data_IF_649805963967
#
_entry.id   IF_649805963967
#
_cell.length_a   1.000
_cell.length_b   1.000
_cell.length_c   1.000
_cell.angle_alpha   90.00
_cell.angle_beta   90.00
_cell.angle_gamma   90.00
#
_symmetry.space_group_name_H-M   'P 1'
#
loop_
_entity.id
_entity.type
_entity.pdbx_description
1 polymer ?
#
# COMPACT_ATOMS: atom_id res chain seq x y z
N UNK A 1 1.10 9.58 -22.56
CA UNK A 1 -0.39 8.99 -22.85
C UNK A 1 0.16 7.80 -23.10
N UNK A 2 -0.75 6.52 -23.06
CA UNK A 2 -0.94 5.48 -23.71
C UNK A 2 -2.64 5.16 -24.14
N UNK A 3 -2.82 6.34 -23.96
CA UNK A 3 -4.85 5.90 -24.52
C UNK A 3 -4.87 5.66 -25.82
N UNK A 4 -5.83 5.03 -26.13
CA UNK A 4 -5.94 4.99 -27.50
C UNK A 4 -7.32 5.36 -27.80
N UNK A 5 -7.26 5.98 -29.20
CA UNK A 5 -8.79 6.67 -29.86
C UNK A 5 -9.12 5.70 -30.71
N UNK A 6 -9.97 5.28 -30.66
CA UNK A 6 -9.93 3.97 -32.00
C UNK A 6 -10.51 4.79 -33.40
N UNK A 7 -11.37 5.81 -33.35
CA UNK A 7 -11.82 6.68 -33.71
C UNK A 7 -11.25 8.07 -33.71
N UNK A 8 -10.87 8.75 -33.34
CA UNK A 8 -10.08 10.22 -32.63
C UNK A 8 -11.75 10.48 -31.26
N UNK A 9 -11.35 11.81 -31.21
CA UNK A 9 -12.63 12.79 -30.65
C UNK A 9 -12.49 13.86 -31.00
N UNK A 10 -13.93 14.18 -31.15
CA UNK A 10 -13.67 15.62 -31.87
C UNK A 10 -14.08 16.91 -30.76
N UNK A 11 -13.14 18.16 -30.78
CA UNK A 11 -13.72 19.18 -29.56
C UNK A 11 -14.10 20.25 -30.62
N UNK A 12 -15.37 20.05 -30.73
CA UNK A 12 -16.05 21.47 -31.33
C UNK A 12 -15.94 20.79 -33.06
N UNK A 13 -16.21 21.90 -34.35
CA UNK A 13 -15.98 21.72 -35.16
C UNK A 13 -15.24 21.51 -36.37
N UNK A 14 -13.70 22.15 -35.54
CA UNK A 14 -12.23 22.34 -35.61
C UNK A 14 -11.12 21.45 -35.59
N UNK A 15 -11.57 20.82 -34.42
CA UNK A 15 -10.43 19.90 -33.52
C UNK A 15 -10.59 18.50 -33.53
N UNK A 16 -9.40 17.51 -34.33
CA UNK A 16 -9.71 16.54 -34.08
C UNK A 16 -8.59 15.65 -33.40
N UNK A 17 -9.16 15.01 -32.32
CA UNK A 17 -7.69 14.56 -31.01
C UNK A 17 -7.69 12.57 -31.60
N UNK A 18 -6.17 12.56 -31.82
CA UNK A 18 -6.16 11.46 -32.02
C UNK A 18 -4.78 10.75 -30.84
N UNK A 19 -4.99 9.62 -30.96
CA UNK A 19 -4.17 8.65 -30.26
C UNK A 19 -3.50 7.19 -30.27
N UNK A 20 -2.70 6.30 -30.73
CA UNK A 20 -2.74 5.63 -31.43
C UNK A 20 -1.93 4.37 -30.66
N UNK A 21 -2.35 4.79 -28.92
CA UNK A 21 -1.59 3.83 -27.78
C UNK A 21 0.09 3.43 -28.01
N UNK A 22 0.64 2.67 -27.70
CA UNK A 22 1.66 2.75 -27.39
C UNK A 22 2.60 0.94 -28.37
N UNK A 23 3.70 1.12 -28.25
CA UNK A 23 4.55 -0.12 -28.17
C UNK A 23 4.25 -0.44 -30.15
N UNK A 24 3.75 0.77 -30.61
CA UNK A 24 3.94 0.29 -31.92
C UNK A 24 2.45 -0.55 -32.32
N UNK A 25 1.71 -0.92 -31.07
CA UNK A 25 0.68 -2.16 -31.36
C UNK A 25 -0.29 -1.71 -32.50
N UNK A 26 -0.61 -0.14 -32.76
CA UNK A 26 -1.45 0.32 -33.88
C UNK A 26 -0.83 1.57 -34.85
N UNK A 27 -0.68 1.86 -35.78
CA UNK A 27 -0.78 2.85 -36.96
C UNK A 27 -2.22 3.42 -37.20
N UNK A 28 -1.84 4.98 -36.80
CA UNK A 28 -3.01 6.15 -36.27
C UNK A 28 -3.27 6.38 -38.44
N UNK A 29 -4.47 6.38 -38.79
CA UNK A 29 -4.92 6.30 -39.57
C UNK A 29 -5.66 7.94 -39.74
N UNK A 30 -5.66 9.00 -40.58
CA UNK A 30 -6.27 10.05 -40.63
C UNK A 30 -6.83 10.47 -41.63
N UNK A 31 -7.79 10.26 -42.21
CA UNK A 31 -8.22 10.95 -43.38
C UNK A 31 -9.50 12.82 -42.96
N UNK A 32 -8.67 13.56 -43.58
CA UNK A 32 -9.34 14.76 -43.12
C UNK A 32 -10.01 15.67 -44.56
N UNK A 33 -11.07 16.04 -44.16
CA UNK A 33 -12.06 16.79 -45.19
C UNK A 33 -11.47 18.29 -45.18
N UNK A 34 -10.93 19.07 -46.41
CA UNK A 34 -10.78 20.62 -46.13
C UNK A 34 -11.78 21.09 -46.81
N UNK A 35 -12.78 20.87 -47.17
CA UNK A 35 -14.16 21.21 -47.27
C UNK A 35 -14.82 21.34 -46.31
N UNK A 36 -15.12 20.13 -45.41
CA UNK A 36 -15.79 20.30 -44.43
C UNK A 36 -15.44 19.77 -43.36
N UNK A 37 -14.35 20.32 -42.40
CA UNK A 37 -13.32 19.13 -41.30
C UNK A 37 -14.20 18.01 -40.28
N UNK A 38 -15.75 18.77 -40.32
CA UNK A 38 -16.70 18.17 -39.37
C UNK A 38 -16.86 16.57 -39.73
N UNK A 39 -16.72 16.55 -41.31
CA UNK A 39 -16.68 15.04 -42.07
C UNK A 39 -15.07 14.38 -41.72
N UNK A 40 -14.09 14.78 -41.74
CA UNK A 40 -13.09 14.11 -41.20
C UNK A 40 -13.08 13.01 -40.05
N UNK A 41 -12.02 11.69 -40.56
CA UNK A 41 -12.26 10.79 -39.61
C UNK A 41 -10.61 10.03 -39.65
N UNK A 42 -10.95 9.17 -38.45
CA UNK A 42 -9.74 9.24 -37.56
C UNK A 42 -9.67 7.22 -37.27
N UNK A 43 -9.04 6.28 -37.63
CA UNK A 43 -8.78 5.27 -37.27
C UNK A 43 -7.52 4.60 -36.75
N UNK A 44 -7.89 3.59 -35.87
CA UNK A 44 -6.54 2.63 -35.84
C UNK A 44 -6.65 1.19 -36.41
N UNK A 45 -5.18 1.29 -37.31
CA UNK A 45 -4.77 -0.02 -37.80
C UNK A 45 -3.99 -0.79 -36.98
N UNK A 46 -4.39 -2.15 -36.41
CA UNK A 46 -2.86 -2.73 -35.74
C UNK A 46 -1.85 -3.24 -36.54
N UNK A 47 -0.63 -2.99 -36.66
CA UNK A 47 0.47 -3.24 -36.87
C UNK A 47 0.45 -4.70 -37.62
N UNK A 48 -0.16 -5.61 -36.33
CA UNK A 48 -0.09 -7.02 -36.88
C UNK A 48 -1.40 -7.41 -38.04
N UNK A 49 -1.85 -6.54 -38.62
CA UNK A 49 -2.40 -6.56 -39.67
C UNK A 49 -1.89 -6.37 -41.30
N UNK A 50 -0.46 -6.02 -40.67
CA UNK A 50 0.33 -5.76 -42.16
C UNK A 50 1.02 -6.96 -42.61
N UNK A 51 0.93 -7.54 -43.43
CA UNK A 51 1.65 -8.61 -43.70
C UNK A 51 2.51 -8.39 -45.31
N UNK A 52 2.50 -7.98 -45.18
CA UNK A 52 4.21 -7.89 -46.84
C UNK A 52 4.74 -7.27 -45.97
N UNK A 53 6.06 -8.21 -46.33
CA UNK A 53 7.93 -7.45 -45.76
C UNK A 53 7.92 -6.39 -47.07
N UNK A 54 8.93 -5.56 -46.69
CA UNK A 54 9.02 -4.78 -48.04
C UNK A 54 10.79 -5.23 -48.15
N UNK A 55 10.64 -5.23 -49.68
CA UNK A 55 11.83 -5.42 -50.11
C UNK A 55 13.18 -5.06 -49.18
N UNK A 56 13.20 -3.82 -49.01
CA UNK A 56 14.20 -2.96 -48.25
C UNK A 56 14.07 -3.96 -46.59
N UNK A 57 13.47 -4.60 -46.00
CA UNK A 57 13.41 -4.62 -45.05
C UNK A 57 15.09 -5.91 -44.64
N UNK A 58 15.35 -6.26 -45.56
CA UNK A 58 16.66 -7.49 -44.91
C UNK A 58 17.56 -6.82 -44.81
N UNK A 59 17.74 -5.65 -45.42
CA UNK A 59 19.45 -4.53 -45.16
C UNK A 59 19.20 -3.83 -43.83
N UNK A 60 17.87 -3.67 -42.95
CA UNK A 60 17.82 -3.15 -41.90
C UNK A 60 17.92 -4.01 -41.11
N UNK A 61 17.06 -5.25 -41.15
CA UNK A 61 17.29 -6.43 -40.48
C UNK A 61 18.38 -7.55 -40.06
N UNK A 62 19.41 -7.27 -40.78
CA UNK A 62 21.08 -8.11 -40.72
C UNK A 62 21.27 -7.94 -39.44
N UNK A 63 22.27 -6.27 -39.46
CA UNK A 63 22.62 -5.71 -38.40
C UNK A 63 22.55 -5.48 -37.07
N UNK A 64 20.59 -5.47 -37.00
CA UNK A 64 19.58 -5.89 -36.10
C UNK A 64 19.60 -7.24 -35.93
N UNK A 65 19.36 -8.20 -35.92
CA UNK A 65 19.75 -9.35 -36.08
C UNK A 65 21.19 -9.89 -35.01
N UNK A 66 21.97 -9.41 -35.81
CA UNK A 66 23.23 -9.53 -35.05
C UNK A 66 23.64 -9.02 -33.84
N UNK A 67 22.99 -7.77 -33.98
CA UNK A 67 22.75 -6.54 -32.43
C UNK A 67 22.12 -7.54 -31.13
N UNK A 68 20.21 -8.18 -31.71
CA UNK A 68 19.77 -9.00 -31.34
C UNK A 68 20.34 -10.37 -30.73
N UNK A 69 21.18 -11.33 -31.19
CA UNK A 69 21.96 -12.15 -31.20
C UNK A 69 22.67 -12.13 -29.55
N UNK A 70 23.32 -10.96 -30.01
CA UNK A 70 24.71 -10.28 -28.50
C UNK A 70 24.09 -10.42 -27.87
N UNK A 71 22.81 -9.35 -27.97
CA UNK A 71 21.93 -8.90 -26.56
C UNK A 71 21.22 -10.07 -26.08
N UNK A 72 20.65 -11.42 -26.96
CA UNK A 72 20.04 -12.39 -26.25
C UNK A 72 21.09 -13.04 -25.50
N UNK A 73 22.99 -13.68 -26.14
CA UNK A 73 23.45 -14.02 -25.61
C UNK A 73 23.60 -14.04 -24.04
N UNK A 74 23.66 -12.53 -23.43
CA UNK A 74 23.84 -11.95 -22.98
C UNK A 74 22.49 -12.24 -21.81
N UNK A 75 21.36 -11.83 -22.22
CA UNK A 75 20.50 -11.22 -21.98
C UNK A 75 19.69 -12.94 -21.12
N UNK A 76 20.07 -14.04 -21.48
CA UNK A 76 19.50 -15.34 -21.23
C UNK A 76 20.19 -15.78 -19.89
N UNK A 77 21.41 -15.38 -19.49
CA UNK A 77 22.44 -15.49 -18.47
C UNK A 77 21.21 -15.17 -17.02
N UNK A 78 21.07 -16.35 -16.62
CA UNK A 78 20.00 -16.68 -15.05
C UNK A 78 21.23 -16.28 -13.92
N UNK A 79 20.42 -15.29 -12.98
CA UNK A 79 20.64 -14.34 -12.12
C UNK A 79 20.32 -15.30 -10.85
N UNK A 80 18.89 -15.86 -10.61
CA UNK A 80 17.89 -16.72 -9.86
C UNK A 80 16.97 -17.32 -10.63
N UNK A 81 17.29 -19.11 -10.49
CA UNK A 81 15.77 -19.90 -11.00
C UNK A 81 14.92 -20.48 -9.99
N UNK A 82 14.62 -20.02 -8.77
CA UNK A 82 13.66 -20.22 -7.74
C UNK A 82 12.69 -19.44 -7.44
N UNK A 83 11.90 -18.60 -8.60
CA UNK A 83 11.41 -17.20 -8.08
C UNK A 83 9.85 -18.56 -8.69
N UNK A 84 8.86 -18.12 -7.83
CA UNK A 84 8.02 -18.80 -7.73
C UNK A 84 6.50 -17.84 -8.27
N UNK A 85 6.45 -16.90 -8.46
CA UNK A 85 5.51 -16.00 -8.95
C UNK A 85 6.07 -14.99 -9.69
N UNK A 86 4.96 -14.08 -10.42
CA UNK A 86 4.99 -12.65 -11.55
C UNK A 86 5.67 -11.54 -10.63
N UNK A 87 6.90 -11.02 -10.66
CA UNK A 87 6.69 -9.26 -10.20
C UNK A 87 6.19 -8.59 -11.01
N UNK A 88 5.27 -7.51 -10.96
CA UNK A 88 4.70 -7.30 -11.93
C UNK A 88 4.92 -5.73 -12.00
N UNK A 89 5.02 -5.30 -13.19
CA UNK A 89 5.19 -3.69 -13.58
C UNK A 89 4.39 -3.04 -14.41
N UNK A 90 2.92 -3.80 -13.14
CA UNK A 90 1.87 -3.08 -14.20
C UNK A 90 1.38 -1.48 -13.79
N UNK A 91 1.13 -1.00 -14.27
CA UNK A 91 0.90 0.76 -14.29
C UNK A 91 -0.17 0.87 -13.43
N UNK A 92 -1.08 0.33 -13.42
CA UNK A 92 -2.19 0.47 -11.99
C UNK A 92 -1.74 -0.06 -10.77
N UNK A 93 -0.59 -0.74 -11.19
CA UNK A 93 0.25 -0.76 -9.65
C UNK A 93 1.31 0.26 -8.99
N UNK A 94 2.46 0.32 -10.07
CA UNK A 94 3.62 0.49 -10.31
C UNK A 94 3.36 2.05 -10.12
N UNK A 95 2.45 2.73 -10.93
CA UNK A 95 2.41 4.47 -10.73
C UNK A 95 1.49 5.06 -10.19
N UNK A 96 0.67 4.43 -8.89
CA UNK A 96 -0.42 4.92 -8.16
C UNK A 96 -0.27 4.14 -6.78
N UNK A 97 0.24 2.58 -6.29
CA UNK A 97 0.21 2.15 -5.17
C UNK A 97 1.71 1.91 -5.03
N UNK A 98 1.78 1.43 -3.89
CA UNK A 98 3.18 0.12 -3.24
C UNK A 98 3.05 -1.28 -4.66
N UNK A 99 4.35 -1.35 -5.09
CA UNK A 99 4.17 -2.61 -5.81
C UNK A 99 5.76 -2.96 -5.04
N UNK A 100 5.34 -4.69 -4.98
CA UNK A 100 6.32 -5.51 -4.66
C UNK A 100 7.71 -5.49 -5.27
N UNK A 101 7.74 -5.24 -6.93
CA UNK A 101 8.55 -4.92 -7.76
C UNK A 101 9.46 -3.63 -7.42
N UNK A 102 8.83 -3.13 -7.09
CA UNK A 102 9.05 -1.13 -6.88
C UNK A 102 10.01 -1.41 -5.11
N UNK A 103 9.69 -2.15 -4.40
CA UNK A 103 10.30 -2.40 -3.00
C UNK A 103 11.96 -2.98 -3.31
N UNK A 104 11.61 -3.86 -3.91
CA UNK A 104 12.85 -5.07 -4.56
C UNK A 104 14.01 -4.34 -5.09
N UNK A 105 13.38 -3.18 -6.05
CA UNK A 105 14.29 -2.46 -6.79
C UNK A 105 15.07 -1.30 -5.39
N UNK A 106 13.94 -0.50 -4.58
CA UNK A 106 14.55 -0.11 -3.74
C UNK A 106 15.27 -0.54 -2.91
N UNK A 107 15.38 -1.70 -2.16
CA UNK A 107 15.93 -2.29 -1.23
C UNK A 107 17.11 -3.00 -1.88
N UNK A 108 17.10 -2.88 -3.08
CA UNK A 108 18.38 -3.08 -3.90
C UNK A 108 19.36 -1.92 -3.90
N UNK A 109 18.74 -0.73 -3.93
CA UNK A 109 19.38 0.70 -4.04
C UNK A 109 19.77 0.91 -2.29
N UNK A 110 19.00 0.49 -1.35
CA UNK A 110 19.36 0.98 -0.10
C UNK A 110 20.65 -0.04 0.24
N UNK A 111 20.53 -1.70 -0.12
CA UNK A 111 21.47 -2.27 0.29
C UNK A 111 23.18 -1.64 -0.75
N UNK A 112 22.79 -1.48 -1.51
CA UNK A 112 24.12 -0.79 -2.37
C UNK A 112 24.43 0.35 -1.56
N UNK A 113 23.63 1.35 -1.37
CA UNK A 113 23.78 2.74 -0.47
C UNK A 113 25.04 2.24 0.43
N UNK A 114 24.37 1.28 0.88
CA UNK A 114 25.47 0.99 2.44
C UNK A 114 26.80 0.40 2.20
N UNK A 115 27.83 0.55 1.24
CA UNK A 115 29.00 0.90 0.70
C UNK A 115 29.52 2.50 0.74
N UNK A 116 28.96 3.04 0.63
CA UNK A 116 29.73 4.90 0.74
C UNK A 116 29.34 5.60 1.50
N UNK A 117 30.24 6.10 1.73
CA UNK A 117 30.62 6.61 2.91
C UNK A 117 29.18 7.94 3.66
N UNK A 118 28.53 8.02 2.71
CA UNK A 118 27.09 8.50 3.29
C UNK A 118 26.05 7.36 3.00
N UNK A 119 25.43 6.93 4.00
CA UNK A 119 24.86 5.93 3.72
C UNK A 119 23.41 6.31 3.80
N UNK A 120 22.33 5.87 2.76
CA UNK A 120 20.79 6.41 2.52
C UNK A 120 19.95 6.09 3.66
N UNK A 121 19.24 7.15 4.31
CA UNK A 121 18.10 6.64 4.74
C UNK A 121 16.65 6.32 4.70
N UNK A 122 16.72 6.78 3.19
CA UNK A 122 15.74 6.33 2.37
C UNK A 122 16.53 6.06 1.07
N UNK A 123 15.74 5.23 0.36
CA UNK A 123 15.43 4.67 -1.30
C UNK A 123 14.11 5.24 -2.33
N UNK A 124 14.29 5.66 -2.98
CA UNK A 124 12.84 6.48 -3.60
C UNK A 124 13.23 5.76 -5.19
N UNK A 125 12.34 5.40 -6.02
CA UNK A 125 12.41 5.07 -7.79
C UNK A 125 10.90 5.72 -8.10
N UNK A 126 10.68 6.57 -9.08
CA UNK A 126 9.40 6.63 -9.77
C UNK A 126 9.21 5.30 -10.71
N UNK A 127 7.47 5.32 -10.18
CA UNK A 127 7.19 4.11 -11.13
C UNK A 127 6.72 4.00 -12.68
N UNK A 128 7.12 5.11 -13.37
CA UNK A 128 7.30 5.58 -14.48
C UNK A 128 8.90 4.64 -15.20
N UNK A 129 9.45 4.32 -14.29
CA UNK A 129 11.00 4.01 -14.17
C UNK A 129 11.03 2.36 -14.43
N UNK A 130 9.88 1.82 -14.02
CA UNK A 130 9.98 0.32 -13.86
C UNK A 130 8.99 -0.37 -15.07
N UNK A 131 9.65 -1.19 -16.01
CA UNK A 131 9.25 -1.19 -17.51
C UNK A 131 8.53 -2.49 -17.91
N UNK A 132 9.26 -3.84 -17.31
CA UNK A 132 8.61 -5.12 -17.26
C UNK A 132 8.42 -6.05 -16.16
N UNK A 133 7.85 -7.11 -16.43
CA UNK A 133 7.79 -7.81 -15.73
C UNK A 133 8.38 -9.04 -15.43
N UNK A 134 8.74 -9.20 -14.49
CA UNK A 134 9.70 -10.45 -14.32
C UNK A 134 9.09 -11.97 -13.81
N UNK A 135 9.40 -12.44 -14.99
CA UNK A 135 8.39 -14.36 -14.89
C UNK A 135 8.58 -14.85 -14.28
N UNK A 136 7.91 -16.13 -13.56
CA UNK A 136 8.64 -17.40 -13.13
C UNK A 136 8.79 -18.31 -14.33
N UNK A 137 10.10 -19.29 -13.89
CA UNK A 137 10.94 -19.40 -12.42
C UNK A 137 12.13 -18.81 -12.41
N UNK A 138 12.93 -18.17 -13.47
CA UNK A 138 14.51 -17.81 -14.06
C UNK A 138 13.84 -16.45 -14.05
N UNK A 139 15.01 -15.38 -13.04
CA UNK A 139 15.75 -14.12 -13.19
C UNK A 139 16.43 -13.97 -14.41
N UNK A 140 16.54 -13.49 -15.58
CA UNK A 140 17.76 -13.23 -16.35
C UNK A 140 18.12 -11.62 -16.26
N UNK A 141 19.46 -11.90 -16.73
CA UNK A 141 19.73 -10.02 -17.12
C UNK A 141 19.23 -9.81 -17.86
N UNK A 142 18.62 -10.38 -19.02
CA UNK A 142 17.60 -9.29 -19.96
C UNK A 142 16.55 -8.86 -19.30
N UNK A 143 15.76 -9.80 -18.37
CA UNK A 143 14.60 -9.35 -17.77
C UNK A 143 15.25 -8.00 -16.78
N UNK A 144 16.02 -8.46 -15.56
CA UNK A 144 16.47 -6.98 -15.45
C UNK A 144 17.19 -5.29 -16.03
N UNK A 145 17.68 -5.93 -17.12
CA UNK A 145 17.24 -4.62 -18.50
C UNK A 145 16.28 -4.32 -18.53
N UNK A 146 15.20 -5.18 -18.92
CA UNK A 146 14.05 -4.87 -19.71
C UNK A 146 13.23 -3.95 -18.49
N UNK A 147 13.53 -4.59 -17.33
CA UNK A 147 12.61 -3.59 -15.72
C UNK A 147 13.18 -2.41 -16.13
N UNK A 148 14.43 -1.81 -15.69
CA UNK A 148 15.23 -0.79 -15.56
C UNK A 148 15.85 -0.79 -17.24
N UNK A 149 15.43 0.26 -18.19
CA UNK A 149 15.92 -0.29 -19.45
C UNK A 149 16.98 1.45 -20.07
N UNK A 150 16.94 1.91 -19.00
CA UNK A 150 16.90 3.68 -18.97
C UNK A 150 18.52 3.85 -19.15
N UNK A 151 19.09 2.79 -18.46
CA UNK A 151 21.03 3.27 -18.23
C UNK A 151 20.92 4.65 -17.40
N UNK A 152 19.69 4.25 -16.13
CA UNK A 152 19.76 5.51 -15.25
C UNK A 152 20.58 5.13 -14.72
N UNK A 153 21.39 5.89 -13.56
CA UNK A 153 22.49 5.75 -12.93
C UNK A 153 22.02 5.66 -10.83
N UNK A 154 22.60 5.04 -10.39
CA UNK A 154 22.37 5.30 -8.56
C UNK A 154 22.62 6.53 -7.87
N UNK A 155 21.96 7.15 -7.89
CA UNK A 155 22.34 8.79 -7.22
C UNK A 155 21.76 9.03 -5.51
N UNK A 156 22.98 9.64 -4.94
CA UNK A 156 22.25 9.68 -3.59
C UNK A 156 22.77 11.21 -3.61
N UNK A 157 21.70 12.09 -2.69
CA UNK A 157 21.39 13.29 -2.15
C UNK A 157 21.41 13.60 -1.26
N UNK A 158 21.74 14.70 -0.13
CA UNK A 158 21.75 15.58 0.89
C UNK A 158 20.09 16.09 0.68
N UNK A 159 19.17 15.69 1.51
CA UNK A 159 18.23 16.21 1.29
C UNK A 159 17.61 17.45 2.81
N UNK A 160 16.84 18.19 2.85
CA UNK A 160 16.31 18.15 4.29
C UNK A 160 14.75 17.52 4.08
N UNK A 161 14.23 17.05 5.33
CA UNK A 161 13.30 16.64 6.38
C UNK A 161 11.84 17.36 5.17
N UNK A 162 12.04 18.79 5.09
CA UNK A 162 11.32 19.35 4.67
C UNK A 162 11.29 19.05 2.93
N UNK A 163 12.09 18.80 2.36
CA UNK A 163 12.50 17.92 0.97
C UNK A 163 11.40 16.93 0.85
N UNK A 164 11.59 16.38 1.82
CA UNK A 164 11.27 14.84 1.61
C UNK A 164 9.75 14.86 1.74
N UNK A 165 9.14 15.94 2.81
CA UNK A 165 8.21 16.14 2.90
C UNK A 165 6.85 16.08 1.31
N UNK A 166 7.76 17.63 0.52
CA UNK A 166 7.53 18.05 -0.54
C UNK A 166 7.52 17.21 -1.60
N UNK A 167 8.36 16.34 -1.51
CA UNK A 167 8.67 15.16 -2.58
C UNK A 167 7.43 14.35 -2.33
N UNK A 168 7.08 13.57 -1.08
CA UNK A 168 6.10 12.89 -0.99
C UNK A 168 4.91 13.40 -1.55
N UNK A 169 4.04 14.64 -0.93
CA UNK A 169 3.23 15.76 -1.61
C UNK A 169 3.21 15.48 -2.97
N UNK A 170 4.38 15.89 -3.56
CA UNK A 170 4.03 15.60 -4.92
C UNK A 170 4.17 14.43 -5.63
N UNK A 171 4.38 13.47 -5.08
CA UNK A 171 4.10 11.76 -5.48
C UNK A 171 3.29 11.93 -6.15
N UNK A 172 2.14 12.04 -4.42
CA UNK A 172 0.68 11.72 -4.47
C UNK A 172 -0.03 13.04 -5.36
N UNK A 173 0.31 14.26 -5.93
CA UNK A 173 -0.15 15.24 -6.62
C UNK A 173 -1.75 14.87 -7.23
N UNK A 174 -1.74 12.89 -7.83
CA UNK A 174 -2.90 13.26 -9.01
C UNK A 174 -4.04 13.21 -8.44
N UNK A 175 -5.14 13.46 -9.24
CA UNK A 175 -6.80 13.45 -8.84
C UNK A 175 -6.91 11.98 -8.12
N UNK A 176 -7.63 11.76 -6.92
CA UNK A 176 -7.97 10.40 -6.76
C UNK A 176 -9.35 10.00 -7.53
N UNK A 177 -8.88 8.34 -8.18
CA UNK A 177 -9.57 7.75 -8.69
C UNK A 177 -10.46 6.51 -7.67
N UNK A 178 -11.35 5.99 -8.40
CA UNK A 178 -11.45 4.39 -7.98
C UNK A 178 -11.39 3.41 -8.16
N UNK A 179 -10.86 2.11 -7.56
CA UNK A 179 -10.17 1.10 -7.87
C UNK A 179 -11.18 0.02 -8.57
N UNK A 180 -11.33 -0.66 -9.61
CA UNK A 180 -11.81 -1.85 -9.67
C UNK A 180 -12.89 -3.06 -8.82
N UNK A 181 -12.40 -2.58 -6.93
CA UNK A 181 -12.41 -2.92 -5.85
C UNK A 181 -13.63 -2.24 -5.12
N UNK A 182 -13.56 -1.02 -5.79
CA UNK A 182 -14.14 0.29 -5.18
C UNK A 182 -13.11 1.21 -4.41
N UNK A 183 -12.46 0.74 -4.34
CA UNK A 183 -11.18 1.93 -3.37
C UNK A 183 -10.60 2.99 -3.62
N UNK A 184 -10.80 3.95 -2.55
CA UNK A 184 -10.24 5.47 -3.00
C UNK A 184 -8.31 4.89 -3.35
N UNK A 185 -8.13 5.40 -4.53
CA UNK A 185 -7.11 5.10 -5.07
C UNK A 185 -6.52 6.57 -5.39
N UNK A 186 -5.27 6.65 -6.03
CA UNK A 186 -4.12 8.33 -6.63
C UNK A 186 -4.72 7.94 -8.67
N UNK A 187 -4.80 8.84 -9.03
CA UNK A 187 -4.49 8.28 -10.19
C UNK A 187 -3.19 7.91 -11.10
N UNK A 188 -3.14 7.81 -11.83
CA UNK A 188 -1.50 7.32 -12.44
C UNK A 188 -1.13 8.31 -12.46
N UNK A 189 0.10 7.95 -12.11
CA UNK A 189 1.50 9.23 -12.23
C UNK A 189 2.48 7.79 -12.53
N UNK A 190 3.34 8.22 -13.73
CA UNK A 190 4.85 7.80 -13.68
C UNK A 190 5.72 8.23 -12.64
N UNK A 191 5.63 9.69 -12.25
CA UNK A 191 5.97 10.67 -11.20
C UNK A 191 6.05 9.76 -9.87
N UNK A 192 4.84 8.42 -9.66
CA UNK A 192 4.85 7.94 -8.45
C UNK A 192 5.93 7.07 -7.86
N UNK A 193 5.98 7.73 -6.25
CA UNK A 193 6.98 6.77 -6.15
C UNK A 193 7.27 5.33 -5.14
N UNK A 194 8.00 4.67 -5.26
CA UNK A 194 8.03 3.38 -5.24
C UNK A 194 8.89 3.71 -3.48
N UNK A 195 9.24 3.26 -2.46
CA UNK A 195 9.75 3.67 -1.44
C UNK A 195 11.09 2.13 -0.80
N UNK A 196 11.86 2.25 -0.41
CA UNK A 196 12.51 1.69 0.76
C UNK A 196 13.34 2.26 2.10
N UNK A 197 13.11 1.75 3.31
CA UNK A 197 13.42 1.95 4.50
C UNK A 197 12.91 3.63 5.09
N UNK A 198 11.70 3.58 4.76
CA UNK A 198 10.16 4.66 5.11
C UNK A 198 8.84 3.92 4.60
N UNK A 199 8.45 4.19 6.14
CA UNK A 199 6.98 4.07 6.26
C UNK A 199 6.05 5.57 6.11
N UNK A 200 5.14 6.00 4.81
CA UNK A 200 4.42 6.52 4.31
C UNK A 200 2.81 6.63 4.62
N UNK A 201 2.48 7.47 5.15
CA UNK A 201 0.97 7.36 5.75
C UNK A 201 0.52 8.60 4.74
N UNK A 202 -0.91 8.76 4.01
CA UNK A 202 -1.31 9.75 3.03
C UNK A 202 -2.71 9.42 3.23
N UNK A 203 -3.44 10.21 3.07
CA UNK A 203 -4.67 10.42 2.80
C UNK A 203 -4.89 11.37 1.72
N UNK A 204 -5.61 10.18 0.09
CA UNK A 204 -5.71 10.55 -1.14
C UNK A 204 -7.20 11.42 -1.26
N UNK A 205 -7.95 11.54 0.28
CA UNK A 205 -9.05 11.89 -0.13
C UNK A 205 -8.82 13.63 -0.08
N UNK A 206 -7.66 14.14 0.72
CA UNK A 206 -7.22 15.56 0.81
C UNK A 206 -6.73 16.27 -0.11
N UNK A 207 -6.73 17.67 0.06
CA UNK A 207 -6.21 18.48 -1.34
C UNK A 207 -4.74 17.83 -1.50
N UNK A 208 -4.73 18.14 -2.94
CA UNK A 208 -3.38 18.04 -3.51
C UNK A 208 -2.00 19.27 -2.67
N UNK A 209 -0.99 18.63 -2.14
CA UNK A 209 0.12 19.42 -0.98
C UNK A 209 -0.65 19.25 0.10
N UNK A 210 -1.67 18.52 0.59
CA UNK A 210 -2.07 18.23 2.30
C UNK A 210 -2.46 16.98 2.32
N UNK A 211 -1.65 15.65 1.18
CA UNK A 211 -1.76 14.47 1.62
C UNK A 211 -1.33 13.66 2.21
N UNK A 212 -0.06 14.23 2.43
CA UNK A 212 0.83 13.60 3.68
C UNK A 212 0.20 13.59 5.16
N UNK A 213 0.20 12.30 5.59
CA UNK A 213 -0.26 12.17 7.27
C UNK A 213 0.92 11.76 8.52
N UNK A 214 1.43 11.10 7.49
CA UNK A 214 2.62 11.20 8.28
C UNK A 214 4.12 10.68 7.63
N UNK A 215 5.42 10.44 8.23
CA UNK A 215 6.77 9.43 7.13
C UNK A 215 7.43 9.39 8.34
N UNK A 216 7.44 7.84 8.59
CA UNK A 216 8.59 7.66 9.76
C UNK A 216 10.01 6.73 8.74
N UNK A 217 10.80 6.91 9.67
CA UNK A 217 12.10 5.59 8.68
C UNK A 217 12.25 4.52 9.41
N UNK A 218 12.48 3.55 8.78
CA UNK A 218 12.84 2.37 9.58
C UNK A 218 14.55 2.38 10.50
N UNK A 219 14.14 2.06 11.21
CA UNK A 219 15.96 2.22 12.11
C UNK A 219 15.73 0.81 12.93
N UNK A 220 17.10 0.53 13.03
CA UNK A 220 17.56 -0.69 14.38
C UNK A 220 16.90 -0.31 15.21
N UNK A 221 16.65 1.07 15.95
CA UNK A 221 15.84 1.23 17.12
C UNK A 221 14.33 1.35 17.15
N UNK A 222 14.07 0.96 15.98
CA UNK A 222 12.42 1.31 15.62
C UNK A 222 12.27 2.50 14.64
N UNK A 223 10.69 2.85 14.64
CA UNK A 223 10.18 4.06 13.71
C UNK A 223 11.06 5.41 14.28
N UNK A 224 11.62 5.84 13.49
CA UNK A 224 11.90 7.53 13.93
C UNK A 224 10.83 8.35 12.70
N UNK A 225 10.01 9.45 13.09
CA UNK A 225 9.48 9.98 12.51
C UNK A 225 10.40 11.23 11.97
N UNK A 226 9.53 11.69 10.61
CA UNK A 226 10.47 12.60 9.86
C UNK A 226 10.84 14.16 10.74
N UNK A 227 11.61 14.49 10.84
CA UNK A 227 12.15 15.95 10.97
C UNK A 227 12.57 16.92 9.96
N UNK A 228 11.72 17.85 10.19
CA UNK A 228 11.31 18.96 9.00
C UNK A 228 12.61 19.89 8.85
N UNK A 229 13.83 19.96 9.68
CA UNK A 229 14.99 20.51 10.27
C UNK A 229 15.97 19.73 9.91
N UNK A 230 16.23 18.41 9.94
CA UNK A 230 17.39 17.29 9.62
C UNK A 230 17.55 17.05 8.51
N UNK A 231 18.55 17.06 8.16
CA UNK A 231 19.07 16.55 6.69
C UNK A 231 19.04 15.05 6.59
N UNK A 232 18.80 14.38 5.34
CA UNK A 232 18.71 13.21 5.27
C UNK A 232 19.69 12.62 4.02
N UNK A 233 20.14 11.29 3.65
CA UNK A 233 20.47 11.04 2.25
C UNK A 233 19.47 10.39 1.57
N UNK A 234 19.01 10.39 0.49
CA UNK A 234 18.05 10.16 -0.26
C UNK A 234 18.64 9.01 -1.36
N UNK A 235 18.80 7.63 -1.60
CA UNK A 235 18.74 7.44 -2.67
C UNK A 235 17.79 7.67 -3.53
N UNK A 236 18.31 7.63 -4.81
CA UNK A 236 17.40 7.52 -6.22
C UNK A 236 18.07 7.18 -7.57
N UNK A 237 17.18 7.25 -8.30
CA UNK A 237 18.03 7.64 -9.93
C UNK A 237 18.80 9.07 -10.36
N UNK A 238 19.30 9.25 -10.81
CA UNK A 238 19.79 10.30 -11.44
C UNK A 238 19.05 11.16 -12.22
N UNK A 239 18.08 10.80 -12.85
CA UNK A 239 16.53 11.34 -13.68
C UNK A 239 15.87 12.46 -12.51
N UNK A 240 15.62 11.62 -11.20
CA UNK A 240 14.94 12.24 -9.99
C UNK A 240 15.45 13.16 -9.79
N UNK A 241 16.98 13.15 -9.22
CA UNK A 241 18.07 13.78 -8.40
C UNK A 241 18.60 15.65 -9.03
N UNK A 242 18.04 14.90 -10.64
CA UNK A 242 17.93 16.25 -11.10
C UNK A 242 16.69 17.18 -11.62
N UNK A 243 15.77 16.46 -10.84
CA UNK A 243 14.15 17.29 -11.04
C UNK A 243 13.50 16.32 -12.36
N UNK A 244 13.85 15.08 -12.55
CA UNK A 244 13.00 14.78 -13.88
C UNK A 244 11.52 14.61 -13.04
N UNK A 245 10.53 14.27 -13.71
CA UNK A 245 9.11 14.07 -13.17
C UNK A 245 8.63 15.59 -12.89
N UNK A 246 9.35 16.40 -12.85
CA UNK A 246 8.58 17.63 -11.66
C UNK A 246 9.54 17.81 -10.34
N UNK A 247 10.24 16.28 -9.93
CA UNK A 247 11.00 16.90 -8.40
C UNK A 247 11.77 17.66 -8.66
N UNK A 248 11.29 19.33 -8.78
CA UNK A 248 12.04 20.55 -8.88
C UNK A 248 12.53 20.80 -7.43
N UNK A 249 11.97 20.21 -6.34
CA UNK A 249 12.61 20.33 -4.96
C UNK A 249 13.79 19.34 -4.97
N UNK A 250 14.18 18.23 -5.45
CA UNK A 250 15.36 17.92 -5.29
C UNK A 250 16.10 18.33 -6.14
N UNK A 251 17.65 17.76 -5.64
CA UNK A 251 18.78 18.43 -6.30
C UNK A 251 19.92 18.65 -5.44
N UNK A 252 21.20 19.44 -6.18
CA UNK A 252 22.46 19.80 -4.81
C UNK A 252 23.70 18.50 -5.67
N UNK A 253 24.55 18.64 -4.73
CA UNK A 253 25.69 18.10 -4.96
C UNK A 253 25.47 16.39 -5.09
N UNK A 254 25.97 15.11 -5.64
CA UNK A 254 25.34 14.20 -5.77
C UNK A 254 26.24 13.16 -5.58
N UNK A 255 26.29 12.04 -5.49
CA UNK A 255 27.48 10.54 -5.54
C UNK A 255 26.87 10.04 -6.17
N UNK A 256 27.18 9.58 -7.13
CA UNK A 256 27.02 8.88 -8.83
C UNK A 256 27.17 7.08 -8.08
N UNK A 257 26.41 6.20 -8.27
CA UNK A 257 26.99 4.71 -8.46
C UNK A 257 27.14 4.17 -9.70
N UNK A 258 26.95 2.63 -9.75
CA UNK A 258 26.57 2.29 -11.15
C UNK A 258 25.28 2.17 -11.42
N UNK A 259 24.78 1.79 -12.87
CA UNK A 259 23.74 1.83 -13.26
C UNK A 259 22.58 1.13 -12.80
N UNK A 260 21.31 1.17 -12.42
CA UNK A 260 20.46 0.76 -11.63
C UNK A 260 20.41 -0.42 -12.05
N UNK A 261 20.19 -1.17 -13.53
CA UNK A 261 20.49 -2.10 -13.73
C UNK A 261 21.52 -3.02 -13.27
N UNK A 262 22.38 -2.54 -13.26
CA UNK A 262 23.40 -3.31 -12.37
C UNK A 262 23.72 -3.12 -10.96
N UNK A 263 23.08 -2.31 -10.20
CA UNK A 263 22.84 -2.26 -8.49
C UNK A 263 22.00 -3.51 -8.60
N UNK A 264 20.63 -3.54 -9.13
CA UNK A 264 19.59 -4.64 -9.48
C UNK A 264 20.39 -5.83 -9.45
N UNK A 265 20.86 -6.33 -10.78
CA UNK A 265 21.41 -7.53 -10.92
C UNK A 265 22.40 -8.08 -9.49
N UNK A 266 23.10 -6.77 -8.77
CA UNK A 266 24.65 -6.80 -8.21
C UNK A 266 23.64 -7.68 -6.74
N UNK A 267 22.21 -7.09 -6.61
CA UNK A 267 21.73 -7.53 -5.54
C UNK A 267 21.27 -8.49 -5.76
N UNK A 268 20.62 -9.02 -6.34
CA UNK A 268 20.15 -10.39 -7.16
C UNK A 268 20.83 -11.61 -6.68
N UNK A 269 22.23 -10.99 -7.74
CA UNK A 269 23.15 -12.07 -7.41
C UNK A 269 23.73 -12.29 -6.01
N UNK A 270 23.65 -11.58 -5.22
CA UNK A 270 24.32 -11.56 -3.84
C UNK A 270 23.20 -12.03 -2.84
N UNK A 271 22.04 -11.64 -2.83
CA UNK A 271 21.18 -11.94 -1.88
C UNK A 271 19.61 -12.91 -2.87
N UNK A 272 19.64 -13.13 -3.53
CA UNK A 272 18.96 -13.71 -4.41
C UNK A 272 18.51 -15.41 -3.82
N UNK A 273 19.76 -16.08 -3.44
CA UNK A 273 19.37 -17.65 -2.50
C UNK A 273 19.13 -16.95 -0.81
N UNK A 274 19.51 -15.76 -0.24
CA UNK A 274 18.94 -15.37 1.30
C UNK A 274 17.74 -14.77 1.34
N UNK A 275 17.76 -14.07 0.04
CA UNK A 275 16.41 -13.18 0.55
C UNK A 275 15.20 -13.98 0.77
N UNK A 276 14.35 -13.04 1.58
CA UNK A 276 13.07 -13.78 1.96
C UNK A 276 12.03 -13.14 0.71
N UNK A 277 12.04 -14.01 -0.08
CA UNK A 277 10.60 -13.76 -1.05
C UNK A 277 9.28 -13.59 -0.80
N UNK A 278 9.19 -14.28 0.10
CA UNK A 278 7.65 -14.38 0.68
C UNK A 278 7.05 -12.51 1.07
N UNK A 279 8.18 -11.89 1.25
CA UNK A 279 8.02 -10.02 1.27
C UNK A 279 8.12 -9.79 -0.47
N UNK A 280 7.93 -10.43 -1.32
CA UNK A 280 7.59 -9.54 -2.79
C UNK A 280 6.28 -10.47 -3.64
N UNK A 281 6.15 -11.26 -2.83
CA UNK A 281 4.92 -12.47 -3.62
C UNK A 281 3.59 -11.72 -3.52
N UNK A 282 3.24 -10.45 -2.60
CA UNK A 282 2.05 -9.95 -3.16
C UNK A 282 2.47 -8.49 -3.75
N UNK A 283 1.75 -8.33 -5.46
CA UNK A 283 2.07 -7.25 -5.75
C UNK A 283 1.71 -6.08 -5.15
N UNK A 284 1.24 -6.11 -4.11
CA UNK A 284 0.33 -4.80 -3.31
C UNK A 284 0.41 -4.56 -2.36
N UNK A 285 1.87 -4.70 -1.91
CA UNK A 285 2.08 -5.59 0.10
C UNK A 285 1.88 -4.47 0.73
N UNK A 286 1.15 -3.18 0.38
CA UNK A 286 0.69 -2.05 1.15
C UNK A 286 1.86 -2.23 2.52
N UNK A 287 3.09 -2.39 2.84
CA UNK A 287 3.24 -2.79 3.93
C UNK A 287 4.34 -1.11 4.17
N UNK A 288 4.70 -0.24 3.76
CA UNK A 288 5.69 0.96 3.19
C UNK A 288 4.47 1.86 3.24
N UNK A 289 3.52 2.14 1.98
CA UNK A 289 2.59 3.08 1.87
C UNK A 289 1.54 3.23 2.03
N UNK A 290 0.48 3.68 3.44
CA UNK A 290 -0.54 3.05 3.54
C UNK A 290 -1.26 4.53 3.37
N UNK A 291 -2.67 3.80 2.38
CA UNK A 291 -3.66 4.89 1.88
C UNK A 291 -4.73 5.10 3.29
N UNK A 292 -4.87 6.45 4.02
CA UNK A 292 -6.21 6.32 5.28
C UNK A 292 -6.94 6.84 4.20
N UNK A 293 -8.47 6.75 4.58
CA UNK A 293 -9.50 7.43 4.50
C UNK A 293 -9.99 7.89 5.69
N UNK A 294 -9.33 7.67 6.66
CA UNK A 294 -9.90 8.89 7.80
C UNK A 294 -8.85 9.52 8.12
N UNK A 295 -8.53 10.49 8.82
CA UNK A 295 -8.05 11.87 9.45
C UNK A 295 -6.98 11.19 10.54
N UNK A 296 -6.34 11.61 10.29
CA UNK A 296 -4.69 11.44 11.52
C UNK A 296 -5.42 11.59 13.16
N UNK A 297 -6.46 12.78 13.49
CA UNK A 297 -7.08 13.33 14.91
C UNK A 297 -7.36 12.21 15.08
N UNK A 298 -8.16 11.18 14.26
CA UNK A 298 -9.04 10.21 14.57
C UNK A 298 -8.44 9.14 15.04
N UNK A 299 -7.22 8.41 14.15
CA UNK A 299 -6.50 7.46 14.88
C UNK A 299 -5.49 7.83 15.96
N UNK A 300 -5.30 9.14 16.24
CA UNK A 300 -4.45 9.82 17.71
C UNK A 300 -5.43 9.32 18.63
N UNK A 301 -7.23 9.87 18.51
CA UNK A 301 -7.80 9.69 19.23
C UNK A 301 -8.32 8.44 19.52
N UNK A 302 -8.12 7.15 18.88
CA UNK A 302 -8.21 5.85 18.79
C UNK A 302 -6.93 5.31 20.19
N UNK A 303 -5.68 5.96 19.39
CA UNK A 303 -4.44 5.41 19.99
C UNK A 303 -4.49 6.06 21.75
N UNK A 304 -5.18 7.25 22.09
CA UNK A 304 -5.30 7.76 23.02
C UNK A 304 -6.32 7.15 24.08
N UNK A 305 -7.36 6.61 23.46
CA UNK A 305 -8.14 5.63 23.82
C UNK A 305 -8.07 4.39 24.20
N UNK A 306 -7.03 3.62 23.63
CA UNK A 306 -6.63 2.37 23.89
C UNK A 306 -5.80 2.49 25.06
N UNK A 307 -5.11 3.36 25.24
CA UNK A 307 -3.84 3.56 26.90
C UNK A 307 -4.68 4.33 27.72
N UNK A 308 -6.17 4.96 27.73
CA UNK A 308 -6.96 5.39 28.93
C UNK A 308 -7.93 3.58 29.58
N UNK A 309 -8.15 2.97 28.11
CA UNK A 309 -8.80 1.46 28.81
C UNK A 309 -8.03 0.38 29.03
N UNK A 310 -6.60 0.93 28.72
CA UNK A 310 -5.76 0.07 29.71
C UNK A 310 -5.19 0.26 30.79
N UNK A 311 -5.17 1.22 31.40
CA UNK A 311 -4.66 1.83 32.65
C UNK A 311 -6.17 1.63 33.00
N UNK A 312 -7.53 1.46 32.81
CA UNK A 312 -8.86 1.29 33.78
C UNK A 312 -8.47 -0.70 34.01
N UNK A 313 -7.91 -1.87 33.09
CA UNK A 313 -7.81 -2.70 33.23
C UNK A 313 -6.77 -2.80 34.06
N UNK A 314 -5.91 -1.96 34.62
CA UNK A 314 -4.96 -2.09 35.63
C UNK A 314 -5.24 -1.93 36.75
N UNK A 315 -6.55 -0.75 37.14
CA UNK A 315 -6.82 -0.01 38.57
C UNK A 315 -8.16 -0.95 39.16
N UNK A 316 -8.17 -2.19 38.34
CA UNK A 316 -9.41 -2.54 38.19
C UNK A 316 -9.89 -3.52 39.06
N UNK A 317 -9.22 -3.34 41.01
CA UNK A 317 -9.59 -4.77 42.10
C UNK A 317 -10.74 -4.97 42.04
N UNK A 318 -11.69 -4.31 41.97
CA UNK A 318 -13.13 -4.28 42.12
C UNK A 318 -13.98 -4.68 40.73
N UNK A 319 -13.51 -4.55 39.64
CA UNK A 319 -14.15 -4.71 38.65
C UNK A 319 -15.06 -6.22 38.15
N UNK A 320 -15.93 -6.62 37.52
CA UNK A 320 -15.99 -7.93 37.58
C UNK A 320 -15.24 -8.51 36.42
N UNK A 321 -14.92 -9.93 36.23
CA UNK A 321 -13.79 -10.76 35.65
C UNK A 321 -14.55 -10.41 33.77
N UNK A 322 -15.80 -10.50 33.68
CA UNK A 322 -16.79 -10.44 32.41
C UNK A 322 -16.41 -9.17 31.94
N UNK A 323 -16.90 -8.03 32.88
CA UNK A 323 -16.76 -6.90 31.97
C UNK A 323 -14.83 -6.44 31.66
N UNK A 324 -13.98 -7.02 32.71
CA UNK A 324 -12.65 -6.70 32.12
C UNK A 324 -12.28 -7.81 30.84
N UNK A 325 -12.77 -8.71 30.59
CA UNK A 325 -13.03 -9.50 29.23
C UNK A 325 -13.44 -9.06 28.11
N UNK A 326 -14.55 -8.35 28.26
CA UNK A 326 -15.01 -7.52 27.12
C UNK A 326 -14.36 -6.39 26.91
N UNK A 327 -13.77 -5.95 27.72
CA UNK A 327 -12.94 -4.03 27.12
C UNK A 327 -11.63 -4.62 27.00
N UNK A 328 -10.91 -5.89 27.49
CA UNK A 328 -9.40 -6.49 26.45
C UNK A 328 -9.56 -7.66 25.72
N UNK A 329 -10.89 -7.81 25.00
CA UNK A 329 -11.29 -8.33 23.61
C UNK A 329 -11.23 -7.07 22.86
N UNK A 330 -12.15 -5.80 23.05
CA UNK A 330 -11.77 -4.38 22.14
C UNK A 330 -11.02 -3.72 21.93
N UNK A 331 -9.98 -3.95 23.14
CA UNK A 331 -8.53 -3.14 22.93
C UNK A 331 -7.72 -4.61 22.17
N UNK A 332 -7.87 -5.45 22.50
CA UNK A 332 -6.99 -6.63 21.44
C UNK A 332 -7.58 -6.45 20.02
N UNK A 333 -8.85 -6.11 19.34
CA UNK A 333 -9.16 -5.53 18.77
C UNK A 333 -8.86 -4.04 17.91
N UNK A 334 -8.39 -3.57 18.40
CA UNK A 334 -8.17 -2.07 18.15
C UNK A 334 -7.00 -1.63 17.68
N UNK A 335 -5.96 -3.24 18.43
CA UNK A 335 -4.92 -2.81 18.41
C UNK A 335 -4.21 -3.98 17.19
N UNK A 336 -4.94 -4.55 16.84
CA UNK A 336 -5.07 -5.42 15.80
C UNK A 336 -5.36 -4.62 14.29
N UNK A 337 -6.47 -3.47 14.54
CA UNK A 337 -6.15 -2.59 13.60
C UNK A 337 -5.47 -1.23 13.34
N UNK A 338 -4.41 -1.05 14.25
CA UNK A 338 -3.55 0.00 14.50
C UNK A 338 -2.72 -1.21 13.77
N UNK A 339 -2.34 -2.16 13.92
CA UNK A 339 -1.35 -2.78 13.28
C UNK A 339 -1.60 -2.88 11.82
N UNK A 340 -3.13 -3.24 10.98
CA UNK A 340 -2.99 -3.19 9.86
C UNK A 340 -4.18 -2.71 9.08
N UNK A 341 -3.36 -1.55 8.54
CA UNK A 341 -4.37 -0.43 7.93
C UNK A 341 -3.84 -1.03 6.15
N UNK A 342 -4.63 -2.06 6.07
CA UNK A 342 -4.75 -2.89 4.69
C UNK A 342 -5.87 -2.99 4.40
N UNK A 343 -6.97 -3.09 5.13
CA UNK A 343 -8.43 -3.46 4.34
C UNK A 343 -9.90 -3.29 4.65
N UNK A 344 -9.85 -1.72 5.48
CA UNK A 344 -10.99 -1.36 6.57
C UNK A 344 -11.70 -0.27 5.89
N UNK A 345 -13.00 -0.60 5.86
CA UNK A 345 -14.11 1.17 6.01
C UNK A 345 -13.87 2.12 7.22
N UNK A 346 -14.07 2.91 7.09
CA UNK A 346 -14.18 4.11 8.10
C UNK A 346 -15.52 3.93 9.10
N UNK A 347 -16.93 2.70 8.83
CA UNK A 347 -17.80 2.78 9.35
C UNK A 347 -17.61 1.59 10.47
N UNK A 348 -15.94 1.21 9.99
CA UNK A 348 -15.46 0.25 11.15
C UNK A 348 -15.11 0.59 12.42
N UNK A 349 -14.17 1.49 11.69
CA UNK A 349 -13.36 2.74 12.85
C UNK A 349 -14.08 3.32 14.13
N UNK A 350 -15.13 4.23 13.71
CA UNK A 350 -15.78 4.54 14.63
C UNK A 350 -17.65 3.10 15.13
N UNK A 351 -17.07 2.44 14.42
CA UNK A 351 -18.13 1.41 15.75
C UNK A 351 -17.06 0.27 16.62
N UNK A 352 -15.29 0.77 16.13
CA UNK A 352 -14.27 0.16 17.53
C UNK A 352 -13.83 1.17 18.39
N UNK A 353 -14.01 2.38 18.36
CA UNK A 353 -13.85 3.85 19.14
C UNK A 353 -14.99 3.85 19.85
N UNK A 354 -16.28 3.45 19.52
CA UNK A 354 -17.89 3.24 20.15
C UNK A 354 -18.13 2.34 21.25
N UNK A 355 -17.08 1.15 20.53
CA UNK A 355 -17.25 -0.29 21.15
C UNK A 355 -16.40 0.04 22.90
N UNK A 356 -14.99 0.72 22.31
CA UNK A 356 -13.96 0.98 23.67
C UNK A 356 -14.78 1.90 24.33
N UNK A 357 -15.55 2.82 24.36
CA UNK A 357 -15.97 3.89 24.83
C UNK A 357 -17.11 3.51 25.83
N UNK A 358 -18.05 2.58 25.18
CA UNK A 358 -19.50 2.41 25.50
C UNK A 358 -18.63 0.63 26.43
N UNK A 359 -17.67 0.04 26.13
CA UNK A 359 -17.05 -1.00 27.34
C UNK A 359 -16.43 -0.13 28.74
N UNK A 360 -16.11 1.35 28.06
CA UNK A 360 -15.47 1.95 29.60
C UNK A 360 -16.57 2.39 30.55
N UNK A 361 -17.39 2.92 29.83
CA UNK A 361 -18.97 3.78 30.69
C UNK A 361 -19.88 2.29 31.35
N UNK A 362 -19.53 1.16 30.75
CA UNK A 362 -20.05 -0.03 31.41
C UNK A 362 -19.38 -0.38 32.42
N UNK A 363 -18.33 -0.10 32.54
CA UNK A 363 -16.93 -0.30 33.74
C UNK A 363 -17.47 1.33 34.87
N UNK A 364 -17.22 1.83 34.33
CA UNK A 364 -17.83 3.51 35.45
C UNK A 364 -19.13 3.16 35.90
N UNK A 365 -20.11 3.05 35.21
CA UNK A 365 -21.31 2.81 35.75
C UNK A 365 -21.69 1.74 36.33
N UNK A 366 -20.98 1.07 36.62
CA UNK A 366 -20.88 -0.37 37.80
C UNK A 366 -20.81 -0.15 39.25
N UNK A 367 -22.16 0.10 39.71
CA UNK A 367 -22.32 0.01 41.36
C UNK A 367 -22.46 -1.73 41.44
N UNK A 368 -21.12 -1.26 42.26
CA UNK A 368 -21.25 -2.96 42.95
C UNK A 368 -22.55 -3.49 44.02
N UNK A 369 -23.18 -4.57 43.85
CA UNK A 369 -24.06 -4.92 44.60
C UNK A 369 -23.92 -4.84 45.79
N UNK A 370 -24.54 -3.40 46.73
CA UNK A 370 -24.76 -3.64 48.04
C UNK A 370 -25.23 -4.59 48.51
N UNK A 371 -23.93 -5.64 49.41
CA UNK A 371 -24.61 -6.97 50.12
C UNK A 371 -25.36 -6.75 51.35
N UNK A 372 -26.62 -6.78 51.20
CA UNK A 372 -26.90 -7.25 52.55
C UNK A 372 -26.80 -6.97 53.54
N UNK A 373 -26.24 -6.47 55.00
CA UNK A 373 -25.43 -7.00 56.13
C UNK A 373 -26.53 -7.61 56.79
N UNK A 374 -26.57 -9.00 56.33
CA UNK A 374 -27.46 -10.57 57.74
C UNK A 374 -26.99 -9.89 58.94
N UNK A 375 -28.29 -9.87 59.80
CA UNK A 375 -27.55 -9.84 61.64
C UNK A 375 -27.13 -10.65 62.12
N UNK A 376 -26.14 -10.79 62.54
CA UNK A 376 -25.75 -11.87 63.20
C UNK A 376 -26.63 -12.22 64.37
N UNK A 377 -26.96 -13.61 64.63
CA UNK A 377 -27.18 -14.19 65.73
C UNK A 377 -26.12 -14.38 66.85
N UNK A 378 -26.46 -13.98 68.44
CA UNK A 378 -25.65 -14.40 68.94
C UNK A 378 -25.47 -16.48 69.19
N UNK A 379 -24.28 -16.64 69.37
CA UNK A 379 -23.74 -18.00 69.89
C UNK A 379 -24.23 -18.48 71.63
N UNK A 380 -24.63 -19.24 71.14
CA UNK A 380 -24.55 -19.83 72.69
C UNK A 380 -24.46 -21.44 72.84
N UNK A 381 -23.67 -21.80 73.71
CA UNK A 381 -22.91 -23.34 73.68
C UNK A 381 -23.61 -23.97 74.45
N UNK A 382 -23.76 -25.44 74.27
CA UNK A 382 -23.64 -26.15 74.99
C UNK A 382 -24.08 -27.47 74.05
N UNK A 383 -23.17 -28.83 74.49
CA UNK A 383 -23.93 -30.45 74.31
C UNK A 383 -23.62 -30.76 73.13
N UNK A 384 -23.13 -32.41 73.13
CA UNK A 384 -22.46 -32.98 72.42
C UNK A 384 -23.45 -34.25 71.48
N UNK A 385 -22.84 -35.10 70.25
CA UNK A 385 -23.76 -35.59 69.46
C UNK A 385 -24.26 -37.47 69.58
N UNK A 386 -24.60 -38.05 68.37
CA UNK A 386 -25.01 -38.10 66.92
C UNK A 386 -26.29 -38.23 66.65
N UNK A 387 -26.09 -38.66 65.74
CA UNK A 387 -27.02 -40.15 64.71
C UNK A 387 -28.24 -39.38 63.97
N UNK A 388 -28.36 -40.34 62.72
CA UNK A 388 -29.75 -40.27 62.16
C UNK A 388 -30.00 -39.22 60.92
N UNK A 389 -29.83 -40.96 60.11
CA UNK A 389 -30.53 -40.95 58.41
C UNK A 389 -31.35 -40.37 58.15
N UNK A 390 -32.00 -40.11 56.55
CA UNK A 390 -33.31 -40.12 55.94
C UNK A 390 -34.02 -38.46 55.85
N UNK A 391 -34.48 -38.02 55.21
CA UNK A 391 -35.08 -38.77 53.63
C UNK A 391 -35.70 -37.51 53.24
N UNK A 392 -35.64 -37.33 51.60
CA UNK A 392 -36.36 -36.94 50.72
C UNK A 392 -36.64 -35.61 50.66
N UNK A 393 -37.11 -35.04 48.79
CA UNK A 393 -37.67 -33.95 48.51
C UNK A 393 -37.78 -32.79 48.32
N UNK A 394 -37.72 -32.03 47.39
CA UNK A 394 -38.15 -32.11 45.73
C UNK A 394 -37.34 -30.46 44.87
N UNK A 395 -37.59 -30.82 43.52
CA UNK A 395 -37.12 -30.74 42.00
C UNK A 395 -36.49 -29.32 41.59
N UNK A 396 -35.85 -29.35 40.69
CA UNK A 396 -36.01 -28.25 39.32
C UNK A 396 -34.95 -27.97 39.30
N UNK A 397 -34.71 -28.95 38.01
CA UNK A 397 -33.97 -28.47 36.74
C UNK A 397 -34.83 -28.46 35.44
N UNK A 398 -34.26 -27.35 34.62
CA UNK A 398 -33.85 -27.07 33.24
C UNK A 398 -34.38 -26.22 32.93
N UNK A 399 -33.96 -25.64 32.05
CA UNK A 399 -33.79 -24.64 30.76
C UNK A 399 -32.25 -24.51 30.43
N UNK A 400 -32.34 -25.17 29.29
CA UNK A 400 -32.40 -25.15 27.48
C UNK A 400 -31.29 -23.46 26.50
N UNK A 401 -31.00 -24.16 26.32
CA UNK A 401 -30.08 -22.98 24.80
C UNK A 401 -30.70 -22.54 23.77
N UNK A 402 -29.92 -21.89 22.29
CA UNK A 402 -30.28 -21.43 21.67
C UNK A 402 -30.57 -20.49 21.59
N UNK A 403 -30.72 -19.38 20.40
CA UNK A 403 -29.56 -19.27 19.26
C UNK A 403 -29.79 -18.48 18.87
N UNK A 404 -28.62 -17.65 17.77
CA UNK A 404 -28.59 -17.00 16.88
C UNK A 404 -29.99 -16.24 16.09
N UNK A 405 -30.30 -15.15 16.01
CA UNK A 405 -30.78 -14.47 15.10
C UNK A 405 -30.76 -13.47 14.23
N UNK A 406 -30.02 -13.95 12.75
CA UNK A 406 -30.71 -12.42 11.60
C UNK A 406 -31.75 -11.97 11.42
N UNK A 407 -32.20 -10.75 11.10
CA UNK A 407 -33.24 -10.69 10.05
C UNK A 407 -33.20 -9.07 9.42
N UNK A 408 -33.02 -9.28 7.92
CA UNK A 408 -33.12 -8.07 6.74
C UNK A 408 -34.87 -7.54 7.71
N UNK A 409 -34.53 -6.25 7.40
CA UNK A 409 -35.81 -5.56 6.96
C UNK A 409 -36.36 -5.05 5.09
N UNK A 410 -37.08 -5.41 4.56
CA UNK A 410 -37.52 -4.50 3.39
C UNK A 410 -38.27 -3.72 3.86
N UNK A 411 -38.03 -2.27 2.83
CA UNK A 411 -38.63 -1.15 2.92
C UNK A 411 -39.70 -1.17 1.86
N UNK A 412 -40.80 -1.50 2.09
CA UNK A 412 -42.14 -0.83 1.42
C UNK A 412 -43.24 0.27 1.22
N UNK A 413 -43.11 1.19 0.65
CA UNK A 413 -43.74 2.69 0.29
C UNK A 413 -45.17 2.29 1.15
N UNK A 414 -45.62 3.45 1.63
CA UNK A 414 -47.05 4.25 1.76
C UNK A 414 -47.17 5.57 1.24
N UNK A 415 -48.20 5.58 0.00
CA UNK A 415 -48.40 7.34 -0.22
C UNK A 415 -49.76 7.73 0.28
N UNK A 416 -49.97 9.44 0.18
CA UNK A 416 -51.28 9.67 0.53
C UNK A 416 -50.54 10.82 1.14
N UNK A 417 -50.98 11.66 1.43
CA UNK A 417 -51.66 12.84 0.52
C UNK A 417 -51.17 14.13 -0.08
#
# INVERSE_FOLDING_TARGET
SHTEYPTGEFHGDNVLYVQTGEYLNNIGHVEIDLADFSNSTAKLVPTFSYTVEDAALPKVLEPEKAAQDGFDAVGSESIFDDLEFILSSDRDIVRRREAALGNLITDAMMSYGQGFSQKPDLAVINGGGIRADINPPTITVGDVIAVLPFGNMYSSIEVTGQQILDMFEFSYKTESDVSEEGELVLGQAGGFLQVSGVKVIYNSAKPEGSRIEGIWFERDTGLEALDLAKSYVLATNDFLAVGGDGYTMLGGPRIEGNGLEEVFREFLEDHGDTLDWSLYEDQTPRTRLFQIEVDVETLTTLEETIVDAKALIEDSDDIPVELINVLQAAINKAEEYLLVVEDYTLEDHLLNIDAILAAMEAIEDYEAPVVPVEPTEPEDKDELPPTGISSVFNPGFALIGLGLVTTAVAKKRRKED
#
